data_IF_374881809180
#
_entry.id   IF_374881809180
#
_cell.length_a   1.000
_cell.length_b   1.000
_cell.length_c   1.000
_cell.angle_alpha   90.00
_cell.angle_beta   90.00
_cell.angle_gamma   90.00
#
_symmetry.space_group_name_H-M   'P 1'
#
loop_
_entity.id
_entity.type
_entity.pdbx_description
1 polymer ?
#
# COMPACT_ATOMS: atom_id res chain seq x y z
N UNK A 1 12.42 23.32 -0.33
CA UNK A 1 11.51 22.77 0.11
C UNK A 1 12.17 22.71 1.48
N UNK A 2 11.67 23.08 2.67
CA UNK A 2 11.54 22.94 4.28
C UNK A 2 10.85 21.45 4.79
N UNK A 3 11.35 20.96 5.16
CA UNK A 3 10.58 19.76 5.77
C UNK A 3 10.59 20.20 7.17
N UNK A 4 9.70 19.56 7.94
CA UNK A 4 9.29 20.27 8.97
C UNK A 4 8.85 18.91 10.00
N UNK A 5 9.37 18.80 10.95
CA UNK A 5 9.14 17.89 11.97
C UNK A 5 8.36 17.70 13.17
N UNK A 6 7.04 17.50 13.33
CA UNK A 6 6.79 17.92 14.71
C UNK A 6 6.11 16.92 15.51
N UNK A 7 6.66 16.67 16.57
CA UNK A 7 7.38 15.58 18.04
C UNK A 7 6.62 16.03 18.85
N UNK A 8 5.87 15.29 19.61
CA UNK A 8 6.00 15.30 21.01
C UNK A 8 5.35 14.35 22.19
N UNK A 9 4.81 14.28 23.20
CA UNK A 9 4.17 12.64 23.61
C UNK A 9 3.11 12.76 23.17
N UNK A 10 2.56 11.15 23.53
CA UNK A 10 0.65 11.02 23.44
C UNK A 10 0.14 12.48 24.01
N UNK A 11 -0.71 12.74 22.85
CA UNK A 11 -1.88 13.86 23.44
C UNK A 11 -1.31 15.18 23.60
N UNK A 12 -0.11 15.57 23.09
CA UNK A 12 0.35 16.84 23.48
C UNK A 12 0.12 17.61 22.38
N UNK A 13 -1.38 17.24 21.27
CA UNK A 13 -1.61 18.24 20.83
C UNK A 13 -1.45 18.20 19.20
N UNK A 14 -0.68 17.77 18.74
CA UNK A 14 0.14 17.15 17.46
C UNK A 14 -0.99 16.85 15.92
N UNK A 15 -2.18 16.32 16.31
CA UNK A 15 -3.44 16.06 15.60
C UNK A 15 -3.75 17.76 15.57
N UNK A 16 -4.23 18.17 16.50
CA UNK A 16 -4.81 19.58 16.54
C UNK A 16 -3.77 20.39 15.63
N UNK A 17 -2.61 20.09 15.88
CA UNK A 17 -1.51 21.57 15.28
C UNK A 17 -1.67 21.05 13.51
N UNK A 18 -1.19 19.86 13.61
CA UNK A 18 -1.55 20.01 11.85
C UNK A 18 -2.94 19.88 11.09
N UNK A 19 -4.08 19.90 12.00
CA UNK A 19 -5.51 20.41 11.26
C UNK A 19 -5.05 22.14 10.97
N UNK A 20 -4.81 22.67 12.13
CA UNK A 20 -4.58 24.13 12.11
C UNK A 20 -3.68 24.65 10.57
N UNK A 21 -2.77 23.88 10.68
CA UNK A 21 -1.58 24.19 9.57
C UNK A 21 -2.29 23.37 8.15
N UNK A 22 -3.09 22.44 8.21
CA UNK A 22 -4.19 22.16 6.77
C UNK A 22 -4.80 23.54 6.31
N UNK A 23 -5.34 24.22 7.09
CA UNK A 23 -6.66 25.17 7.46
C UNK A 23 -5.51 25.96 6.76
N UNK A 24 -4.61 26.65 7.52
CA UNK A 24 -4.11 28.13 6.65
C UNK A 24 -3.40 27.83 6.13
N UNK A 25 -3.20 26.33 5.39
CA UNK A 25 -2.84 26.15 3.80
C UNK A 25 -3.48 25.82 2.84
N UNK A 26 -5.14 26.10 3.22
CA UNK A 26 -6.09 25.36 2.26
C UNK A 26 -6.47 25.76 0.84
N UNK A 27 -5.52 27.27 1.16
CA UNK A 27 -6.18 27.87 -0.47
C UNK A 27 -4.68 27.48 -1.70
N UNK A 28 -4.11 26.76 -1.10
CA UNK A 28 -3.12 26.10 -1.91
C UNK A 28 -3.20 24.41 -2.25
N UNK A 29 -4.66 23.78 -2.37
CA UNK A 29 -4.81 22.46 -2.51
C UNK A 29 -4.16 21.61 -1.17
N UNK A 30 -3.72 21.39 -0.40
CA UNK A 30 -2.73 20.36 0.15
C UNK A 30 -3.58 18.95 0.64
N UNK A 31 -2.26 18.30 0.59
CA UNK A 31 -2.72 16.62 0.95
C UNK A 31 -2.96 16.76 2.47
N UNK A 32 -3.44 15.76 3.13
CA UNK A 32 -3.67 15.55 4.88
C UNK A 32 -3.67 13.69 4.78
N UNK A 33 -2.40 13.51 4.86
CA UNK A 33 -2.38 11.87 4.99
C UNK A 33 -2.69 11.42 6.07
N UNK A 34 -3.70 10.41 6.55
CA UNK A 34 -3.88 9.46 7.70
C UNK A 34 -3.32 8.21 7.41
N UNK A 35 -3.58 7.59 8.66
CA UNK A 35 -3.49 5.79 8.70
C UNK A 35 -4.52 4.74 8.37
N UNK A 36 -5.85 5.63 8.00
CA UNK A 36 -6.53 4.72 7.69
C UNK A 36 -8.12 5.70 7.21
N UNK A 37 -8.89 4.87 6.14
CA UNK A 37 -10.32 5.90 6.20
C UNK A 37 -11.24 5.92 7.43
N UNK A 38 -11.01 5.30 8.68
CA UNK A 38 -11.58 5.78 10.13
C UNK A 38 -11.04 6.85 10.69
N UNK A 39 -9.80 7.87 10.27
CA UNK A 39 -8.93 8.27 10.38
C UNK A 39 -9.42 9.18 9.59
N UNK A 40 -9.93 9.03 8.47
CA UNK A 40 -10.42 10.19 7.33
C UNK A 40 -11.81 10.58 7.77
N UNK A 41 -12.28 10.19 8.10
CA UNK A 41 -13.52 10.21 8.56
C UNK A 41 -13.78 11.03 9.81
N UNK A 42 -12.84 10.73 10.83
CA UNK A 42 -12.74 11.54 12.07
C UNK A 42 -11.98 12.74 11.84
N UNK A 43 -10.95 12.96 11.33
CA UNK A 43 -10.31 14.37 10.78
C UNK A 43 -11.35 15.35 10.11
N UNK A 44 -12.01 14.72 9.00
CA UNK A 44 -13.08 15.85 8.61
C UNK A 44 -13.80 16.16 9.26
N UNK A 45 -14.68 14.85 10.53
CA UNK A 45 -15.74 15.97 11.07
C UNK A 45 -14.81 16.78 12.37
N UNK A 46 -13.75 16.89 12.67
CA UNK A 46 -12.90 17.73 13.53
C UNK A 46 -12.45 18.77 12.57
N UNK A 47 -11.95 19.19 11.39
CA UNK A 47 -12.07 20.09 10.55
C UNK A 47 -13.30 20.46 10.36
N UNK A 48 -14.49 20.29 10.36
CA UNK A 48 -15.87 20.56 10.29
C UNK A 48 -15.96 21.17 11.64
N UNK A 49 -15.96 21.36 11.98
CA UNK A 49 -16.22 21.58 13.63
C UNK A 49 -15.23 23.01 13.97
N UNK A 50 -14.26 23.13 13.16
CA UNK A 50 -13.51 24.54 13.15
C UNK A 50 -13.64 25.23 12.15
N UNK A 51 -13.75 24.98 11.01
CA UNK A 51 -14.14 25.90 9.63
C UNK A 51 -15.82 25.48 9.37
N UNK A 52 -16.71 26.11 8.56
CA UNK A 52 -17.92 25.43 8.55
C UNK A 52 -18.05 25.17 7.08
N UNK A 53 -17.32 25.55 6.40
CA UNK A 53 -16.89 24.65 5.12
C UNK A 53 -15.43 24.91 4.75
N UNK A 54 -15.19 23.65 4.03
CA UNK A 54 -14.15 22.51 3.37
C UNK A 54 -14.13 22.92 2.14
N UNK A 55 -12.79 23.99 1.31
CA UNK A 55 -13.56 24.26 -0.27
C UNK A 55 -12.19 23.51 -0.97
N UNK A 56 -11.02 23.16 0.05
CA UNK A 56 -10.01 23.15 -1.01
C UNK A 56 -8.97 22.04 -0.32
N UNK A 57 -8.11 21.47 -0.76
CA UNK A 57 -7.11 20.34 0.26
C UNK A 57 -8.03 19.14 -0.09
N UNK A 58 -6.76 17.90 0.08
CA UNK A 58 -7.66 16.45 -0.01
C UNK A 58 -7.42 15.81 1.12
N UNK A 59 -7.93 15.41 1.63
CA UNK A 59 -7.31 14.42 2.91
C UNK A 59 -7.59 12.80 2.45
N UNK A 60 -6.59 11.88 2.61
CA UNK A 60 -6.59 10.55 2.08
C UNK A 60 -5.83 9.86 2.82
N UNK A 61 -5.82 8.26 2.29
CA UNK A 61 -4.63 7.69 3.17
C UNK A 61 -3.75 7.23 1.83
N UNK A 62 -2.79 6.46 2.21
CA UNK A 62 -1.49 6.57 1.22
C UNK A 62 -1.52 5.83 -0.22
N UNK A 63 -2.94 4.97 0.34
CA UNK A 63 -3.61 4.27 -1.12
C UNK A 63 -4.66 5.55 -2.11
N UNK A 64 -5.20 6.59 -1.20
CA UNK A 64 -5.87 7.23 -1.70
C UNK A 64 -4.86 8.16 -2.47
N UNK A 65 -3.55 8.75 -2.15
CA UNK A 65 -2.84 9.41 -2.48
C UNK A 65 -1.69 8.61 -4.29
N UNK A 66 -2.00 7.21 -3.92
CA UNK A 66 -0.88 6.27 -4.87
C UNK A 66 -1.98 6.48 -5.77
N UNK A 67 -3.31 6.07 -5.49
CA UNK A 67 -4.28 6.43 -6.55
C UNK A 67 -4.46 8.04 -7.32
N UNK A 68 -4.83 8.63 -6.54
CA UNK A 68 -4.73 10.14 -7.21
C UNK A 68 -3.20 10.43 -7.88
N UNK A 69 -2.44 9.96 -7.81
CA UNK A 69 -0.90 9.41 -8.84
C UNK A 69 -1.01 8.99 -9.92
N UNK A 70 -1.32 8.07 -9.65
CA UNK A 70 -1.57 6.91 -10.28
C UNK A 70 -2.35 7.75 -12.10
N UNK A 71 -3.20 8.48 -11.66
CA UNK A 71 -4.67 9.46 -12.35
C UNK A 71 -5.33 7.96 -13.04
N UNK A 72 -6.18 8.17 -14.02
CA UNK A 72 -6.60 7.05 -14.90
C UNK A 72 -5.83 6.40 -15.83
N UNK A 73 -4.28 6.42 -15.32
CA UNK A 73 -2.95 6.08 -16.32
C UNK A 73 -3.28 4.43 -16.29
N UNK A 74 -3.16 4.27 -17.75
CA UNK A 74 -2.99 2.58 -18.36
C UNK A 74 -4.12 1.67 -18.02
N UNK A 75 -4.84 1.61 -17.20
CA UNK A 75 -5.85 0.63 -17.29
C UNK A 75 -5.20 -0.54 -16.30
N UNK A 76 -4.11 -0.62 -15.83
CA UNK A 76 -3.42 -1.68 -14.88
C UNK A 76 -4.73 -1.69 -13.96
N UNK A 77 -4.89 -3.75 -14.06
CA UNK A 77 -5.96 -3.80 -13.26
C UNK A 77 -5.29 -4.16 -11.67
N UNK A 78 -6.11 -3.50 -10.80
CA UNK A 78 -5.44 -3.89 -9.56
C UNK A 78 -6.15 -5.60 -9.01
N UNK A 79 -5.12 -6.54 -8.59
CA UNK A 79 -5.60 -7.98 -8.82
C UNK A 79 -5.90 -8.15 -7.23
N UNK A 80 -7.40 -8.71 -7.18
CA UNK A 80 -7.94 -8.49 -5.87
C UNK A 80 -7.77 -9.88 -5.25
N UNK A 81 -7.47 -10.16 -3.87
CA UNK A 81 -7.09 -11.30 -3.27
C UNK A 81 -7.58 -12.80 -3.51
N UNK A 82 -8.78 -12.95 -4.04
CA UNK A 82 -8.99 -14.20 -4.56
C UNK A 82 -8.08 -14.58 -5.79
N UNK A 83 -7.77 -13.78 -6.52
CA UNK A 83 -7.25 -13.64 -8.11
C UNK A 83 -5.73 -13.89 -7.44
N UNK A 84 -5.19 -13.15 -6.81
CA UNK A 84 -3.83 -13.31 -6.09
C UNK A 84 -4.05 -14.71 -5.46
N UNK A 85 -4.71 -15.60 -4.56
CA UNK A 85 -4.73 -16.75 -4.73
C UNK A 85 -4.51 -18.12 -5.49
N UNK A 86 -5.52 -17.33 -6.68
CA UNK A 86 -5.06 -18.37 -8.10
C UNK A 86 -3.91 -18.18 -8.72
N UNK A 87 -3.40 -16.73 -8.78
CA UNK A 87 -2.09 -16.46 -10.10
C UNK A 87 -0.83 -17.50 -9.10
N UNK A 88 -1.07 -17.30 -7.74
CA UNK A 88 0.14 -17.86 -6.73
C UNK A 88 0.14 -19.28 -6.96
N UNK A 89 -0.49 -19.80 -7.24
CA UNK A 89 -1.14 -21.07 -6.95
C UNK A 89 -0.35 -22.19 -8.33
N UNK A 90 -0.83 -21.12 -9.08
CA UNK A 90 -0.35 -21.38 -10.71
C UNK A 90 1.31 -21.21 -11.06
N UNK A 91 1.64 -20.12 -10.03
CA UNK A 91 3.34 -19.65 -10.16
C UNK A 91 3.72 -21.10 -9.63
N UNK A 92 3.74 -21.63 -8.10
CA UNK A 92 3.66 -22.76 -7.43
C UNK A 92 3.48 -24.24 -8.27
N UNK A 93 2.70 -24.16 -9.00
CA UNK A 93 2.18 -25.61 -9.48
C UNK A 93 3.38 -25.61 -11.25
N UNK A 94 3.87 -24.25 -11.47
CA UNK A 94 4.55 -24.51 -12.53
C UNK A 94 6.63 -24.15 -11.84
N UNK A 95 6.36 -24.16 -10.87
CA UNK A 95 7.88 -23.83 -10.36
C UNK A 95 9.07 -25.42 -10.21
N UNK A 96 9.97 -25.20 -10.68
CA UNK A 96 10.62 -26.60 -10.25
C UNK A 96 10.92 -25.83 -9.22
N UNK A 97 10.73 -26.49 -7.66
CA UNK A 97 11.51 -26.23 -6.40
C UNK A 97 12.37 -27.48 -6.11
N UNK A 98 13.35 -26.64 -4.80
CA UNK A 98 14.17 -27.83 -4.26
C UNK A 98 14.33 -27.83 -2.78
N UNK A 99 14.82 -26.60 -2.05
CA UNK A 99 14.08 -26.34 -1.12
C UNK A 99 12.85 -26.55 -0.13
N UNK A 100 11.94 -25.63 -1.19
CA UNK A 100 10.58 -25.47 -0.60
C UNK A 100 9.64 -26.73 -0.97
N UNK A 101 10.52 -27.73 -1.95
CA UNK A 101 9.34 -28.58 -2.83
C UNK A 101 8.32 -29.37 -2.21
N UNK A 102 8.75 -29.77 -0.75
CA UNK A 102 8.26 -30.41 0.43
C UNK A 102 6.93 -29.60 1.47
N UNK A 103 7.18 -28.30 1.48
CA UNK A 103 6.38 -27.10 1.57
C UNK A 103 5.26 -27.11 0.90
N UNK A 104 5.76 -27.11 -0.50
CA UNK A 104 4.73 -26.55 -1.68
C UNK A 104 3.37 -27.49 -1.48
N UNK A 105 3.50 -29.00 -1.10
CA UNK A 105 2.39 -29.91 -1.29
C UNK A 105 1.60 -29.53 -0.16
N UNK A 106 1.63 -28.32 0.90
CA UNK A 106 0.70 -28.20 2.25
C UNK A 106 -0.02 -26.88 1.99
N UNK A 107 -1.62 -27.32 2.25
CA UNK A 107 -2.16 -26.77 1.88
C UNK A 107 -2.57 -25.46 2.28
N UNK A 108 -1.61 -24.77 2.96
CA UNK A 108 -1.31 -23.52 3.49
C UNK A 108 0.41 -22.71 3.00
N UNK A 109 0.53 -23.54 2.21
CA UNK A 109 2.09 -22.80 1.75
C UNK A 109 1.74 -21.64 0.44
N UNK A 110 0.71 -21.57 -0.45
CA UNK A 110 0.24 -20.93 -1.10
C UNK A 110 0.18 -19.16 -0.52
N UNK A 111 -0.86 -19.16 0.80
CA UNK A 111 -0.93 -18.56 1.59
C UNK A 111 -0.02 -17.83 2.72
N UNK A 112 1.10 -18.24 3.20
CA UNK A 112 2.45 -18.03 3.62
C UNK A 112 3.19 -17.47 2.55
N UNK A 113 3.59 -18.50 1.30
CA UNK A 113 4.04 -17.40 0.25
C UNK A 113 3.56 -15.90 -0.49
N UNK A 114 1.80 -15.73 -0.08
CA UNK A 114 1.55 -14.41 -0.34
C UNK A 114 1.71 -13.39 0.85
N UNK A 115 1.88 -13.63 1.89
CA UNK A 115 2.51 -12.90 3.02
C UNK A 115 3.85 -12.75 3.00
N UNK A 116 4.42 -13.44 2.63
CA UNK A 116 6.11 -13.35 2.68
C UNK A 116 6.34 -12.14 1.36
N UNK A 117 5.73 -12.72 0.00
CA UNK A 117 5.63 -11.45 -1.34
C UNK A 117 4.93 -10.28 -0.69
N UNK A 118 4.59 -10.38 0.10
CA UNK A 118 3.78 -8.82 0.61
C UNK A 118 4.73 -8.13 1.61
N UNK A 119 5.55 -9.01 2.55
CA UNK A 119 6.63 -8.32 3.52
C UNK A 119 7.65 -7.95 2.75
N UNK A 120 8.12 -9.01 1.74
CA UNK A 120 9.32 -8.57 0.96
C UNK A 120 8.85 -7.18 -0.43
N UNK A 121 7.84 -6.90 -0.70
CA UNK A 121 7.21 -5.92 -1.06
C UNK A 121 7.42 -4.51 -0.11
N UNK A 122 6.52 -4.59 1.44
CA UNK A 122 6.58 -3.73 2.62
C UNK A 122 8.00 -3.16 2.76
N UNK A 123 9.00 -4.19 2.44
CA UNK A 123 10.25 -3.97 2.94
C UNK A 123 11.09 -3.43 1.82
N UNK A 124 10.14 -2.82 0.89
CA UNK A 124 11.00 -2.44 -0.61
C UNK A 124 12.11 -3.58 -1.17
N UNK A 125 12.26 -4.92 -0.74
CA UNK A 125 13.02 -5.27 -0.89
C UNK A 125 13.11 -5.97 -2.56
N UNK A 126 14.12 -5.51 -3.37
CA UNK A 126 14.34 -5.75 -4.61
C UNK A 126 14.11 -7.72 -4.86
N UNK A 127 13.90 -8.31 -5.45
CA UNK A 127 13.66 -9.65 -5.75
C UNK A 127 14.94 -9.76 -5.96
N UNK A 128 15.81 -9.31 -7.16
CA UNK A 128 16.69 -9.95 -7.43
C UNK A 128 18.06 -10.25 -6.50
N UNK A 129 17.55 -9.93 -5.23
CA UNK A 129 18.52 -9.88 -4.47
C UNK A 129 17.73 -11.06 -3.38
N UNK A 130 16.39 -11.68 -4.06
CA UNK A 130 16.20 -12.76 -2.81
C UNK A 130 16.64 -14.02 -3.58
N UNK A 131 17.17 -15.27 -2.73
CA UNK A 131 17.78 -16.34 -3.48
C UNK A 131 17.57 -17.15 -3.09
N UNK A 132 17.21 -18.38 -3.88
CA UNK A 132 16.70 -19.76 -3.56
C UNK A 132 15.22 -19.46 -4.22
N UNK A 133 14.37 -20.75 -3.77
CA UNK A 133 12.97 -21.01 -4.20
C UNK A 133 12.35 -19.82 -4.28
N UNK A 134 12.37 -19.33 -3.05
CA UNK A 134 11.81 -17.94 -2.53
C UNK A 134 11.84 -16.73 -4.08
N UNK A 135 12.86 -16.49 -4.50
CA UNK A 135 13.63 -15.81 -5.48
C UNK A 135 13.00 -15.81 -6.37
N UNK A 136 12.82 -17.26 -6.72
CA UNK A 136 12.53 -17.84 -8.33
C UNK A 136 10.99 -17.93 -8.43
N UNK A 137 10.13 -18.02 -6.87
CA UNK A 137 8.77 -17.58 -7.28
C UNK A 137 8.44 -16.46 -7.26
N UNK A 138 9.23 -15.39 -6.67
CA UNK A 138 8.97 -13.88 -6.58
C UNK A 138 9.04 -13.46 -8.09
N UNK A 139 10.23 -14.12 -8.33
CA UNK A 139 10.46 -13.48 -10.37
C UNK A 139 9.46 -13.88 -11.29
N UNK A 140 8.79 -15.15 -10.38
CA UNK A 140 7.81 -15.97 -11.64
C UNK A 140 6.42 -15.10 -11.23
N UNK A 141 6.24 -14.43 -10.32
CA UNK A 141 4.48 -13.89 -9.62
C UNK A 141 4.91 -12.77 -10.53
N UNK A 142 6.15 -11.53 -10.24
CA UNK A 142 6.44 -10.38 -11.18
C UNK A 142 6.00 -10.35 -12.67
N UNK A 143 6.80 -11.70 -13.19
CA UNK A 143 6.44 -11.93 -14.58
C UNK A 143 4.88 -12.48 -15.09
N UNK A 144 4.12 -12.72 -14.05
CA UNK A 144 2.68 -13.40 -14.38
C UNK A 144 1.95 -11.87 -14.61
N UNK A 145 1.98 -11.24 -13.22
CA UNK A 145 1.49 -9.98 -13.16
C UNK A 145 1.99 -9.06 -14.21
N UNK A 146 3.36 -8.96 -14.98
CA UNK A 146 3.27 -8.37 -15.80
C UNK A 146 2.88 -8.62 -17.55
N UNK A 147 2.56 -10.09 -17.90
CA UNK A 147 2.08 -10.58 -18.40
C UNK A 147 0.63 -9.97 -18.62
N UNK A 148 -0.10 -9.77 -17.37
CA UNK A 148 -1.26 -10.21 -17.40
C UNK A 148 -1.71 -8.46 -17.64
N UNK A 149 -0.92 -7.72 -17.50
CA UNK A 149 -0.99 -6.05 -17.33
C UNK A 149 -1.31 -5.77 -15.74
N UNK A 150 -1.38 -6.29 -14.26
CA UNK A 150 -1.99 -6.23 -13.19
C UNK A 150 -0.89 -5.51 -12.74
N UNK A 151 -1.08 -5.25 -11.27
CA UNK A 151 -0.81 -4.96 -10.18
C UNK A 151 -0.87 -5.51 -9.00
N UNK A 152 -0.32 -5.64 -7.88
CA UNK A 152 -0.02 -6.05 -6.61
C UNK A 152 0.13 -5.06 -5.76
#
# INVERSE_FOLDING_TARGET
MALSLVVGPAHAGKVAHLLDRYLECAGADPWLVVPTGGDVARVELDLLRRSPALVSGTIGTFDDLFAAVAGDGDGIGVLGPAARSLLLRSVVDGAALAGLARSAGTRGFVEALGTALSELGSGLVDPGRVVGDLGALAAAYRGELSRLELAD
#
